data_IF_674778443545
#
_entry.id   IF_674778443545
#
_cell.length_a   1.000
_cell.length_b   1.000
_cell.length_c   1.000
_cell.angle_alpha   90.00
_cell.angle_beta   90.00
_cell.angle_gamma   90.00
#
_symmetry.space_group_name_H-M   'P 1'
#
loop_
_entity.id
_entity.type
_entity.pdbx_description
1 polymer ?
#
# COMPACT_ATOMS: atom_id res chain seq x y z
N UNK A 1 0.98 -30.53 -11.93
CA UNK A 1 0.44 -29.22 -12.18
C UNK A 1 -0.60 -29.22 -10.72
N UNK A 2 0.23 -28.10 -9.99
CA UNK A 2 -0.22 -27.76 -8.86
C UNK A 2 -1.65 -26.79 -9.19
N UNK A 3 -2.63 -27.22 -9.17
CA UNK A 3 -3.87 -26.22 -9.15
C UNK A 3 -4.19 -25.48 -7.96
N UNK A 4 -3.57 -24.13 -7.91
CA UNK A 4 -3.62 -22.82 -6.84
C UNK A 4 -5.38 -23.47 -6.84
N UNK A 5 -5.35 -23.66 -5.56
CA UNK A 5 -6.59 -23.79 -4.99
C UNK A 5 -7.53 -22.34 -4.43
N UNK A 6 -8.34 -22.08 -5.21
CA UNK A 6 -8.72 -20.23 -5.07
C UNK A 6 -9.23 -20.63 -3.37
N UNK A 7 -9.02 -19.30 -2.80
CA UNK A 7 -10.15 -19.61 -1.47
C UNK A 7 -11.95 -19.74 -2.22
N UNK A 8 -12.11 -20.38 -1.35
CA UNK A 8 -13.91 -20.59 -1.88
C UNK A 8 -14.61 -18.93 -1.60
N UNK A 9 -13.96 -18.18 -0.80
CA UNK A 9 -15.24 -17.02 -0.59
C UNK A 9 -13.99 -15.58 -0.87
N UNK A 10 -13.14 -15.66 -2.31
CA UNK A 10 -12.47 -14.79 -2.98
C UNK A 10 -12.92 -14.14 -3.70
N UNK A 11 -13.76 -12.56 -3.76
CA UNK A 11 -13.60 -11.42 -4.77
C UNK A 11 -13.08 -10.76 -5.19
N UNK A 12 -12.67 -10.60 -6.62
CA UNK A 12 -11.58 -9.84 -6.95
C UNK A 12 -11.63 -8.20 -6.17
N UNK A 13 -10.91 -7.11 -5.74
CA UNK A 13 -11.11 -6.19 -5.75
C UNK A 13 -10.92 -5.00 -6.70
N UNK A 14 -11.79 -4.19 -7.05
CA UNK A 14 -11.45 -2.92 -7.78
C UNK A 14 -12.01 -1.75 -6.97
N UNK A 15 -11.37 -1.22 -6.71
CA UNK A 15 -11.28 0.31 -5.71
C UNK A 15 -11.50 1.78 -6.53
N UNK A 16 -11.80 2.28 -6.10
CA UNK A 16 -11.21 3.80 -6.56
C UNK A 16 -11.53 5.05 -5.33
N UNK A 17 -10.73 5.78 -5.28
CA UNK A 17 -10.27 6.92 -4.35
C UNK A 17 -10.49 8.22 -5.14
N UNK A 18 -11.68 8.63 -4.89
CA UNK A 18 -11.54 10.21 -5.07
C UNK A 18 -11.38 11.26 -3.88
N UNK A 19 -11.94 11.10 -2.93
CA UNK A 19 -11.44 11.43 -1.43
C UNK A 19 -10.54 11.01 -0.26
N UNK A 20 -10.27 11.67 0.47
CA UNK A 20 -9.50 11.41 1.59
C UNK A 20 -10.26 9.82 2.52
N UNK A 21 -11.68 10.07 2.60
CA UNK A 21 -12.02 8.63 3.38
C UNK A 21 -12.18 7.40 2.11
N UNK A 22 -11.92 7.69 0.81
CA UNK A 22 -12.15 6.36 0.03
C UNK A 22 -10.08 5.81 -0.28
N UNK A 23 -9.49 7.01 0.00
CA UNK A 23 -8.01 6.79 0.17
C UNK A 23 -7.71 6.44 1.28
N UNK A 24 -8.35 6.38 2.65
CA UNK A 24 -8.01 5.21 4.07
C UNK A 24 -8.61 3.98 3.96
N UNK A 25 -9.48 3.53 2.64
CA UNK A 25 -9.81 2.25 2.54
C UNK A 25 -8.60 1.59 1.52
N UNK A 26 -8.04 2.43 0.49
CA UNK A 26 -7.35 1.71 -0.56
C UNK A 26 -6.25 1.53 0.67
N UNK A 27 -5.95 2.69 1.42
CA UNK A 27 -4.42 2.27 2.71
C UNK A 27 -4.80 1.05 3.54
N UNK A 28 -5.74 0.46 3.40
CA UNK A 28 -6.02 -0.51 4.43
C UNK A 28 -5.57 -2.01 3.41
N UNK A 29 -6.37 -1.69 2.71
CA UNK A 29 -6.40 -2.66 1.44
C UNK A 29 -4.63 -2.79 1.00
N UNK A 30 -3.75 -1.68 0.80
CA UNK A 30 -2.48 -1.90 0.63
C UNK A 30 -1.80 -2.44 1.69
N UNK A 31 -1.88 -2.29 3.26
CA UNK A 31 -1.50 -2.23 4.22
C UNK A 31 -0.53 -3.72 4.30
N UNK A 32 1.11 -3.61 4.32
CA UNK A 32 1.97 -4.68 4.23
C UNK A 32 1.71 -5.28 2.91
N UNK A 33 1.32 -4.78 1.45
CA UNK A 33 1.68 -4.88 0.26
C UNK A 33 3.34 -5.09 0.00
N UNK A 34 3.83 -5.64 -0.45
CA UNK A 34 5.44 -5.93 -1.06
C UNK A 34 5.66 -5.52 -2.42
N UNK A 35 6.01 -4.52 -3.30
CA UNK A 35 6.47 -4.46 -4.46
C UNK A 35 8.47 -4.47 -4.21
N UNK A 36 8.39 -4.44 -5.73
CA UNK A 36 9.98 -4.32 -6.13
C UNK A 36 10.16 -2.79 -6.77
N UNK A 37 10.64 -1.91 -6.59
CA UNK A 37 11.33 -1.04 -6.88
C UNK A 37 11.26 -0.81 -8.63
N UNK A 38 11.65 -1.52 -8.92
CA UNK A 38 11.96 -2.00 -10.77
C UNK A 38 10.24 -1.66 -11.10
N UNK A 39 8.95 -2.24 -10.08
CA UNK A 39 7.58 -2.35 -10.55
C UNK A 39 6.66 -0.89 -10.33
N UNK A 40 7.78 0.22 -9.73
CA UNK A 40 7.12 1.25 -9.56
C UNK A 40 7.09 2.62 -10.86
N UNK A 41 6.56 3.02 -11.56
CA UNK A 41 6.82 4.00 -12.76
C UNK A 41 5.88 5.41 -12.20
N UNK A 42 6.55 6.14 -12.93
CA UNK A 42 6.28 7.35 -12.96
C UNK A 42 5.80 7.78 -14.81
N UNK A 43 5.42 7.99 -15.09
CA UNK A 43 5.01 8.40 -16.39
C UNK A 43 4.56 9.84 -16.46
N UNK A 44 5.81 10.31 -16.63
CA UNK A 44 5.33 12.20 -16.58
C UNK A 44 4.49 12.35 -17.64
N UNK A 45 4.42 12.48 -18.66
CA UNK A 45 4.07 13.14 -19.97
C UNK A 45 1.90 12.28 -19.45
N UNK A 46 2.01 10.98 -19.02
CA UNK A 46 0.60 10.82 -18.71
C UNK A 46 0.15 11.26 -17.38
N UNK A 47 1.25 12.28 -16.60
CA UNK A 47 1.00 13.00 -15.27
C UNK A 47 0.29 11.01 -14.89
N UNK A 48 0.82 9.60 -14.51
CA UNK A 48 0.58 9.07 -14.01
C UNK A 48 1.89 8.24 -12.93
N UNK A 49 1.44 7.83 -11.64
CA UNK A 49 2.33 7.27 -11.03
C UNK A 49 1.28 5.99 -11.06
N UNK A 50 2.31 4.60 -10.99
CA UNK A 50 1.75 3.18 -11.23
C UNK A 50 2.37 2.27 -10.65
N UNK A 51 1.86 1.13 -9.95
CA UNK A 51 2.93 0.34 -9.37
C UNK A 51 1.87 -0.96 -9.34
N UNK A 52 3.10 -2.51 -9.48
CA UNK A 52 2.46 -3.79 -9.07
C UNK A 52 2.80 -3.97 -7.63
N UNK A 53 1.89 -4.64 -6.58
CA UNK A 53 2.29 -5.24 -5.57
C UNK A 53 1.71 -6.49 -5.33
N UNK A 54 2.51 -7.13 -4.72
CA UNK A 54 1.54 -8.52 -4.33
C UNK A 54 0.60 -7.69 -2.74
N UNK A 55 -0.86 -7.84 -2.36
CA UNK A 55 -1.35 -7.32 -1.48
C UNK A 55 -1.42 -8.92 -0.56
N UNK A 56 -1.91 -8.46 0.70
CA UNK A 56 -2.53 -9.64 1.42
C UNK A 56 -3.81 -9.33 1.77
N UNK A 57 -4.45 -10.66 1.19
CA UNK A 57 -6.08 -10.92 1.36
C UNK A 57 -6.49 -10.56 2.91
N UNK A 58 -6.75 -9.26 3.37
CA UNK A 58 -7.17 -9.32 4.27
C UNK A 58 -8.30 -9.56 4.71
N UNK A 59 -9.54 -9.29 3.72
CA UNK A 59 -11.04 -9.88 3.77
C UNK A 59 -11.19 -11.57 4.43
N UNK A 60 -10.23 -12.03 4.38
CA UNK A 60 -10.03 -13.82 4.36
C UNK A 60 -9.62 -13.93 5.91
N UNK A 61 -8.62 -13.06 5.99
CA UNK A 61 -7.47 -13.02 7.56
C UNK A 61 -8.50 -12.62 8.48
N UNK A 62 -9.57 -11.90 8.33
CA UNK A 62 -10.05 -11.97 9.74
C UNK A 62 -10.44 -12.87 10.95
N UNK A 63 -10.74 -14.14 10.66
CA UNK A 63 -11.31 -15.01 11.68
C UNK A 63 -10.22 -15.50 11.86
N UNK A 64 -8.95 -16.18 10.91
CA UNK A 64 -8.13 -17.09 11.30
C UNK A 64 -6.90 -16.59 11.81
N UNK A 65 -6.55 -17.08 13.09
CA UNK A 65 -5.14 -16.76 14.15
C UNK A 65 -4.28 -17.20 13.53
N UNK A 66 -4.23 -18.71 12.61
CA UNK A 66 -2.93 -19.25 11.83
C UNK A 66 -3.77 -19.37 10.61
N UNK A 67 -2.65 -19.68 9.46
CA UNK A 67 -3.23 -19.64 8.66
C UNK A 67 -3.16 -21.20 7.80
N UNK A 68 -3.77 -21.24 6.44
CA UNK A 68 -2.73 -20.26 5.27
C UNK A 68 -3.23 -18.73 5.12
N UNK A 69 -2.98 -18.07 4.55
CA UNK A 69 -3.05 -17.08 4.08
C UNK A 69 -2.79 -16.85 2.66
N UNK A 70 -3.89 -15.82 2.22
CA UNK A 70 -3.48 -15.35 0.55
C UNK A 70 -3.20 -14.52 0.44
N UNK A 71 -2.37 -14.29 -0.58
CA UNK A 71 -1.84 -13.21 -1.26
C UNK A 71 -2.40 -12.56 -2.61
N UNK A 72 -1.97 -12.00 -3.41
CA UNK A 72 -3.05 -11.15 -4.82
C UNK A 72 -1.83 -10.24 -5.36
N UNK A 73 -1.74 -10.55 -6.43
CA UNK A 73 -1.27 -8.98 -7.36
C UNK A 73 -2.08 -8.07 -7.62
N UNK A 74 -1.70 -7.07 -7.09
CA UNK A 74 -2.60 -5.67 -7.23
C UNK A 74 -2.22 -5.04 -7.90
N UNK A 75 -2.97 -3.98 -9.29
CA UNK A 75 -2.58 -2.94 -9.77
C UNK A 75 -2.75 -1.63 -9.50
N UNK A 76 -1.71 -0.75 -9.30
CA UNK A 76 -2.05 0.48 -8.99
C UNK A 76 -2.15 1.92 -9.24
N UNK A 77 -2.72 2.70 -10.02
CA UNK A 77 -2.28 4.10 -10.20
C UNK A 77 -2.95 5.15 -9.68
N UNK A 78 -2.05 6.27 -9.90
CA UNK A 78 -2.17 7.40 -9.95
C UNK A 78 -2.41 8.55 -10.54
N UNK A 79 -3.53 9.34 -11.07
CA UNK A 79 -3.48 9.78 -12.29
C UNK A 79 -3.52 11.75 -11.14
N UNK A 80 -3.23 12.38 -12.40
CA UNK A 80 -3.00 13.92 -11.72
C UNK A 80 -1.83 14.16 -11.16
N UNK A 81 -0.99 13.38 -11.53
CA UNK A 81 0.34 13.62 -10.26
C UNK A 81 1.24 14.46 -11.55
N UNK A 82 1.92 15.37 -10.72
CA UNK A 82 2.74 16.77 -11.36
C UNK A 82 3.88 16.22 -11.01
N UNK A 83 4.32 15.56 -10.09
CA UNK A 83 6.28 15.36 -9.27
C UNK A 83 6.03 14.04 -8.10
N UNK A 84 7.08 13.45 -8.52
CA UNK A 84 7.45 12.43 -7.25
C UNK A 84 8.09 12.31 -6.96
N UNK A 85 8.51 12.67 -5.55
CA UNK A 85 10.07 12.80 -4.63
C UNK A 85 10.00 11.23 -3.89
N UNK A 86 11.13 10.72 -3.80
CA UNK A 86 11.59 9.85 -2.48
C UNK A 86 12.39 10.12 -1.45
N UNK A 87 12.06 9.46 -0.28
CA UNK A 87 12.86 9.78 0.79
C UNK A 87 13.51 8.60 0.98
N UNK A 88 15.09 7.83 1.93
CA UNK A 88 15.17 6.76 1.77
C UNK A 88 15.13 5.75 1.10
N UNK A 89 14.47 6.11 -0.12
CA UNK A 89 14.50 5.14 -1.33
C UNK A 89 15.28 4.83 -1.92
N UNK A 90 15.75 4.37 -2.53
CA UNK A 90 16.87 4.59 -4.18
C UNK A 90 15.93 3.67 -5.14
N UNK A 91 15.29 4.81 -5.76
CA UNK A 91 14.33 4.32 -6.76
C UNK A 91 15.30 3.73 -8.24
N UNK A 92 16.41 3.55 -8.04
CA UNK A 92 17.53 2.97 -9.03
C UNK A 92 18.11 1.89 -8.81
N UNK A 93 17.26 1.42 -7.74
CA UNK A 93 17.65 0.10 -6.66
C UNK A 93 16.39 -0.60 -7.12
N UNK A 94 16.22 -0.93 -8.67
CA UNK A 94 15.10 -1.83 -9.28
C UNK A 94 14.66 -3.05 -8.29
N UNK A 95 15.71 -4.15 -8.32
CA UNK A 95 15.55 -5.30 -7.44
C UNK A 95 15.14 -5.04 -5.51
N UNK A 96 15.70 -3.98 -5.77
CA UNK A 96 15.09 -3.74 -4.01
C UNK A 96 13.67 -3.46 -3.88
N UNK A 97 13.26 -4.69 -2.46
CA UNK A 97 11.84 -4.82 -2.32
C UNK A 97 11.00 -3.85 -1.11
N UNK A 98 10.19 -2.99 -1.48
CA UNK A 98 9.76 -2.04 -0.59
C UNK A 98 8.51 -2.55 -0.11
N UNK A 99 8.12 -2.38 1.29
CA UNK A 99 6.58 -2.81 1.92
C UNK A 99 6.13 -1.72 2.12
N UNK A 100 4.85 -1.33 1.90
CA UNK A 100 3.86 -0.40 2.12
C UNK A 100 3.21 -0.24 3.10
N UNK A 101 3.24 0.56 4.01
CA UNK A 101 3.07 0.45 5.67
C UNK A 101 1.52 0.90 5.56
N UNK A 102 1.39 2.41 5.11
CA UNK A 102 0.05 3.64 4.89
C UNK A 102 0.16 4.14 3.42
N UNK A 103 -0.59 5.01 2.94
CA UNK A 103 -0.85 5.51 2.29
C UNK A 103 -1.87 6.53 2.59
N UNK A 104 -1.23 7.47 2.53
CA UNK A 104 -2.30 9.38 3.56
C UNK A 104 -1.76 10.01 2.37
N UNK A 105 -3.09 11.37 2.73
CA UNK A 105 -3.19 12.39 2.26
C UNK A 105 -2.84 13.51 2.82
N UNK A 106 -2.15 14.75 2.52
CA UNK A 106 -2.00 16.30 3.03
C UNK A 106 -1.92 17.39 2.00
N UNK A 107 -3.27 17.76 2.35
CA UNK A 107 -3.53 19.13 1.89
C UNK A 107 -2.59 20.21 1.18
N UNK A 108 -2.40 20.94 0.23
CA UNK A 108 -1.75 21.77 -0.01
C UNK A 108 -2.01 23.30 0.71
N UNK A 109 -1.44 23.79 1.42
CA UNK A 109 -1.82 24.67 2.29
C UNK A 109 -2.26 26.15 1.34
N UNK A 110 -2.20 26.31 0.28
CA UNK A 110 -3.44 27.04 -0.60
C UNK A 110 -4.13 26.59 -0.74
N UNK A 111 -4.92 25.23 -0.59
CA UNK A 111 -6.09 24.72 -1.09
C UNK A 111 -7.24 25.61 0.00
N UNK A 112 -8.18 26.50 -0.70
CA UNK A 112 -8.89 26.39 0.11
C UNK A 112 -9.91 25.70 0.62
N UNK A 113 -10.23 26.08 1.75
CA UNK A 113 -11.14 25.06 3.07
C UNK A 113 -12.68 24.98 2.43
N UNK A 114 -12.92 25.04 1.37
CA UNK A 114 -14.27 25.28 1.02
C UNK A 114 -14.07 24.05 -0.34
N UNK A 115 -13.63 22.97 -0.44
CA UNK A 115 -14.04 22.15 -1.50
C UNK A 115 -13.93 21.81 -2.46
N UNK A 116 -12.92 22.96 -2.60
CA UNK A 116 -12.26 22.97 -4.49
C UNK A 116 -11.14 21.94 -4.48
N UNK A 117 -10.77 20.97 -5.05
CA UNK A 117 -9.63 20.69 -6.01
C UNK A 117 -8.84 19.50 -4.78
N UNK A 118 -8.59 19.48 -4.11
CA UNK A 118 -7.73 17.99 -3.71
C UNK A 118 -6.89 17.88 -3.68
N UNK A 119 -5.82 19.05 -4.31
CA UNK A 119 -4.56 19.19 -4.65
C UNK A 119 -3.91 18.63 -2.98
N UNK A 120 -2.64 18.45 -3.50
CA UNK A 120 -1.38 17.81 -2.08
C UNK A 120 -0.53 17.17 -2.56
N UNK A 121 -0.64 16.50 -1.49
CA UNK A 121 0.75 14.92 -1.26
C UNK A 121 0.14 13.84 -0.72
N UNK A 122 -0.08 13.44 -2.09
CA UNK A 122 0.05 11.59 -1.18
C UNK A 122 0.95 11.05 -1.11
N UNK A 123 1.29 10.30 0.11
CA UNK A 123 2.40 9.89 0.48
C UNK A 123 2.08 8.35 0.76
N UNK A 124 3.39 7.57 0.03
CA UNK A 124 3.10 6.19 0.13
C UNK A 124 4.06 5.93 2.20
N UNK A 125 3.67 5.62 2.54
CA UNK A 125 4.99 5.46 3.83
C UNK A 125 5.68 4.12 3.73
N UNK A 126 6.80 3.51 3.74
CA UNK A 126 7.59 2.29 3.55
C UNK A 126 8.09 1.89 4.92
N UNK A 127 8.28 0.37 5.15
CA UNK A 127 8.82 0.03 6.23
C UNK A 127 10.04 0.16 6.14
N UNK A 128 11.17 0.59 7.50
CA UNK A 128 12.04 0.86 7.23
C UNK A 128 12.44 2.32 7.36
N UNK A 129 11.22 3.13 6.88
CA UNK A 129 11.48 5.07 7.08
C UNK A 129 11.67 5.58 6.21
N UNK A 130 11.30 4.49 4.43
CA UNK A 130 11.06 5.51 3.53
C UNK A 130 9.83 6.11 2.88
N UNK A 131 9.64 7.16 2.52
CA UNK A 131 8.86 7.72 1.85
C UNK A 131 8.56 7.83 -0.13
N UNK A 132 7.27 7.59 -0.52
CA UNK A 132 7.32 7.93 -1.90
C UNK A 132 6.50 9.15 -1.60
N UNK A 133 6.71 10.65 -2.04
CA UNK A 133 6.04 11.19 -2.22
C UNK A 133 5.18 11.93 -3.47
N UNK A 134 4.04 11.61 -3.65
CA UNK A 134 3.58 12.34 -5.17
C UNK A 134 2.80 13.54 -4.71
N UNK A 135 3.03 15.02 -5.27
CA UNK A 135 2.28 16.06 -5.74
C UNK A 135 1.35 15.78 -6.62
N UNK A 136 0.08 15.76 -6.44
CA UNK A 136 -1.25 15.73 -7.19
C UNK A 136 -2.15 16.71 -6.94
N UNK A 137 -3.20 16.71 -8.62
CA UNK A 137 -3.66 18.34 -8.47
C UNK A 137 -5.20 17.71 -7.80
N UNK A 138 -5.35 16.30 -7.51
CA UNK A 138 -6.66 15.58 -7.30
C UNK A 138 -6.33 14.09 -6.58
N UNK A 139 -7.09 13.66 -5.80
CA UNK A 139 -6.94 12.18 -5.57
C UNK A 139 -7.57 11.70 -6.57
N UNK A 140 -7.08 10.67 -7.17
CA UNK A 140 -7.43 9.67 -8.61
C UNK A 140 -7.12 8.45 -8.08
N UNK A 141 -7.08 7.58 -7.60
CA UNK A 141 -6.52 6.38 -7.47
C UNK A 141 -7.12 5.35 -7.92
N UNK A 142 -6.90 4.53 -8.71
CA UNK A 142 -7.63 3.02 -8.99
C UNK A 142 -6.56 2.14 -8.45
N UNK A 143 -7.12 1.08 -7.74
CA UNK A 143 -6.95 -0.44 -7.37
C UNK A 143 -7.64 -1.54 -7.70
N UNK A 144 -6.72 -2.05 -8.85
CA UNK A 144 -7.20 -3.57 -9.09
C UNK A 144 -6.43 -5.09 -8.94
N UNK A 145 -7.32 -6.08 -8.10
CA UNK A 145 -6.36 -7.28 -8.16
C UNK A 145 -6.65 -8.24 -9.91
N UNK A 146 -5.38 -8.31 -9.67
CA UNK A 146 -5.01 -8.51 -11.43
C UNK A 146 -4.67 -9.84 -11.29
N UNK A 147 -4.17 -10.55 -10.35
CA UNK A 147 -3.93 -12.13 -10.64
C UNK A 147 -5.07 -13.17 -9.75
N UNK A 148 -5.32 -14.32 -9.97
CA UNK A 148 -5.64 -15.31 -8.59
C UNK A 148 -4.85 -14.75 -7.83
N UNK A 149 -5.72 -14.88 -6.53
CA UNK A 149 -5.11 -15.57 -5.20
C UNK A 149 -4.18 -16.52 -4.61
N UNK A 150 -2.33 -16.61 -4.54
CA UNK A 150 -2.14 -17.63 -4.29
C UNK A 150 -1.86 -18.12 -2.82
N UNK A 151 -1.77 -19.06 -2.15
CA UNK A 151 -1.23 -19.51 -0.69
C UNK A 151 0.10 -18.51 -0.22
N UNK A 152 -0.10 -18.16 0.94
CA UNK A 152 1.38 -17.85 1.37
C UNK A 152 1.48 -18.30 3.14
N UNK A 153 2.57 -18.59 3.86
CA UNK A 153 2.25 -19.01 4.94
C UNK A 153 3.03 -18.09 5.91
N UNK A 154 3.16 -16.71 5.07
CA UNK A 154 3.63 -15.40 6.10
C UNK A 154 2.29 -14.53 6.00
N UNK A 155 2.64 -14.25 7.59
CA UNK A 155 1.34 -13.65 7.72
C UNK A 155 2.61 -12.16 8.24
N UNK A 156 2.47 -11.18 7.46
CA UNK A 156 3.16 -9.57 7.96
C UNK A 156 2.71 -9.81 9.70
N UNK A 157 3.78 -10.09 10.57
CA UNK A 157 4.10 -9.69 12.06
C UNK A 157 4.75 -8.41 12.08
N UNK A 158 4.02 -7.31 12.76
CA UNK A 158 4.20 -6.10 13.22
C UNK A 158 4.86 -6.92 14.65
N UNK A 159 6.34 -6.76 14.67
CA UNK A 159 7.08 -7.44 16.15
C UNK A 159 7.15 -5.31 17.02
N UNK A 160 6.03 -5.76 17.71
CA UNK A 160 5.54 -4.71 18.82
C UNK A 160 6.79 -5.37 20.14
N UNK A 161 7.93 -4.32 20.16
CA UNK A 161 8.96 -4.38 21.26
C UNK A 161 8.37 -5.31 22.26
N UNK A 162 8.48 -6.62 22.54
CA UNK A 162 8.17 -7.29 23.83
C UNK A 162 9.08 -6.44 24.97
N UNK A 163 7.65 -5.59 25.73
CA UNK A 163 8.52 -4.57 27.08
C UNK A 163 8.52 -6.24 27.83
N UNK A 164 10.29 -6.47 27.73
CA UNK A 164 10.88 -7.12 28.92
C UNK A 164 10.12 -6.73 30.06
N UNK A 165 9.96 -8.08 30.67
CA UNK A 165 9.42 -8.04 32.29
C UNK A 165 10.59 -7.49 32.92
N UNK A 166 10.39 -6.26 33.78
CA UNK A 166 11.31 -5.93 34.89
C UNK A 166 11.33 -6.48 36.32
N UNK A 167 12.63 -7.83 35.99
CA UNK A 167 12.64 -8.04 37.55
C UNK A 167 12.65 -7.52 38.60
N UNK A 168 12.10 -7.41 39.15
CA UNK A 168 11.83 -6.75 40.32
C UNK A 168 12.74 -7.64 41.49
N UNK A 169 14.34 -7.31 41.51
CA UNK A 169 14.84 -8.13 42.88
C UNK A 169 14.67 -7.79 44.08
N UNK A 170 13.71 -8.73 44.36
CA UNK A 170 13.77 -8.38 46.33
C UNK A 170 14.79 -8.85 47.02
N UNK A 171 15.62 -7.67 47.45
CA UNK A 171 16.42 -7.86 48.23
C UNK A 171 16.09 -8.83 49.93
#
# INVERSE_FOLDING_TARGET
MCAAMTPKNYTPLALMAADEDDLRVVSAVLQDAVAKVGDLAFLSKARRFAFVANRFVWEEGASKARGPFSRVRVGVHLDDVARVRSRKVDLGAREAVVSILSVGFEAAPDSDASGGDGAGTVTLTLAGGGEIALDVDAINVMLEDISAPWRTQSRPTHDMPETAPTTAGAA
#
